data_IF_383018839503
#
_entry.id   IF_383018839503
#
_cell.length_a   1.000
_cell.length_b   1.000
_cell.length_c   1.000
_cell.angle_alpha   90.00
_cell.angle_beta   90.00
_cell.angle_gamma   90.00
#
_symmetry.space_group_name_H-M   'P 1'
#
loop_
_entity.id
_entity.type
_entity.pdbx_description
1 polymer ?
#
# COMPACT_ATOMS: atom_id res chain seq x y z
N UNK A 1 -10.58 -12.70 -6.18
CA UNK A 1 -9.16 -12.59 -6.56
C UNK A 1 -8.66 -13.56 -5.30
N UNK A 2 -7.72 -14.11 -5.66
CA UNK A 2 -7.24 -14.85 -4.79
C UNK A 2 -6.31 -13.97 -3.55
N UNK A 3 -5.96 -14.76 -2.49
CA UNK A 3 -5.38 -13.56 -1.40
C UNK A 3 -3.81 -13.27 -1.74
N UNK A 4 -3.41 -13.98 -2.47
CA UNK A 4 -1.93 -13.91 -3.08
C UNK A 4 -1.71 -12.76 -4.47
N UNK A 5 -2.79 -12.96 -5.00
CA UNK A 5 -2.95 -11.96 -5.91
C UNK A 5 -3.43 -11.06 -5.81
N UNK A 6 -4.13 -11.04 -4.80
CA UNK A 6 -4.50 -9.48 -4.16
C UNK A 6 -3.15 -8.72 -3.43
N UNK A 7 -2.41 -9.43 -2.55
CA UNK A 7 -1.61 -8.64 -2.19
C UNK A 7 -0.05 -7.77 -2.98
N UNK A 8 -0.20 -9.29 -4.20
CA UNK A 8 0.43 -8.71 -4.93
C UNK A 8 -0.06 -7.86 -6.16
N UNK A 9 -0.56 -7.24 -5.96
CA UNK A 9 -1.19 -6.41 -6.90
C UNK A 9 -1.32 -5.05 -5.95
N UNK A 10 -1.55 -5.08 -4.22
CA UNK A 10 -1.33 -3.97 -3.56
C UNK A 10 -0.33 -3.63 -3.44
N UNK A 11 1.47 -4.43 -2.98
CA UNK A 11 2.61 -4.27 -3.63
C UNK A 11 2.64 -3.58 -4.78
N UNK A 12 2.43 -4.33 -5.36
CA UNK A 12 2.70 -2.78 -7.27
C UNK A 12 2.06 -1.31 -7.42
N UNK A 13 0.75 -1.41 -6.19
CA UNK A 13 -0.02 -0.61 -6.40
C UNK A 13 0.51 0.55 -5.45
N UNK A 14 1.21 0.47 -4.41
CA UNK A 14 1.94 1.02 -3.93
C UNK A 14 3.30 1.85 -4.60
N UNK A 15 4.12 0.35 -5.08
CA UNK A 15 5.11 0.94 -5.46
C UNK A 15 5.20 2.03 -6.83
N UNK A 16 4.02 1.77 -7.64
CA UNK A 16 3.72 2.23 -8.71
C UNK A 16 3.28 4.18 -8.36
N UNK A 17 2.46 3.71 -7.01
CA UNK A 17 1.88 5.22 -6.91
C UNK A 17 3.17 6.07 -5.94
N UNK A 18 4.18 5.14 -5.45
CA UNK A 18 5.29 6.32 -4.66
C UNK A 18 6.54 6.77 -5.44
N UNK A 19 6.81 5.95 -6.64
CA UNK A 19 7.56 5.88 -7.87
C UNK A 19 6.58 7.45 -9.04
N UNK A 20 5.41 7.32 -8.86
CA UNK A 20 4.61 8.50 -9.68
C UNK A 20 5.11 9.67 -8.87
N UNK A 21 5.23 9.79 -7.82
CA UNK A 21 5.01 10.86 -6.51
C UNK A 21 6.97 11.47 -6.47
N UNK A 22 7.97 10.72 -6.76
CA UNK A 22 9.25 10.68 -7.17
C UNK A 22 9.51 11.41 -8.52
N UNK A 23 10.47 13.03 -7.78
CA UNK A 23 11.05 13.64 -8.96
C UNK A 23 11.97 12.45 -10.10
N UNK A 24 11.83 12.71 -11.35
CA UNK A 24 12.37 11.63 -12.47
C UNK A 24 13.84 12.32 -12.39
N UNK A 25 14.65 13.23 -11.51
CA UNK A 25 16.05 13.08 -11.81
C UNK A 25 16.64 12.41 -10.69
N UNK A 26 15.84 11.64 -9.78
CA UNK A 26 15.98 11.17 -8.64
C UNK A 26 17.00 9.99 -8.59
N UNK A 27 17.16 9.18 -9.14
CA UNK A 27 17.77 8.17 -9.31
C UNK A 27 17.41 6.75 -8.09
N UNK A 28 17.74 7.45 -7.24
CA UNK A 28 17.64 6.60 -5.67
C UNK A 28 16.62 7.11 -5.30
N UNK A 29 15.47 8.03 -5.39
CA UNK A 29 14.29 7.78 -4.85
C UNK A 29 13.10 6.90 -4.88
N UNK A 30 13.13 6.38 -6.20
CA UNK A 30 12.24 5.10 -6.58
C UNK A 30 12.19 3.65 -5.61
N UNK A 31 11.18 3.06 -5.39
CA UNK A 31 11.35 1.44 -4.71
C UNK A 31 10.68 0.79 -5.24
N UNK A 32 11.19 -0.33 -4.72
CA UNK A 32 11.06 -1.46 -5.45
C UNK A 32 10.07 -2.26 -4.27
N UNK A 33 9.56 -3.76 -5.07
CA UNK A 33 8.53 -4.19 -4.47
C UNK A 33 9.14 -4.39 -2.65
N UNK A 34 10.74 -4.63 -2.82
CA UNK A 34 11.21 -5.59 -1.70
C UNK A 34 10.91 -4.19 -0.58
N UNK A 35 10.71 -3.09 -0.75
CA UNK A 35 10.52 -1.89 -0.03
C UNK A 35 9.46 -1.75 0.72
N UNK A 36 8.11 -2.73 0.11
CA UNK A 36 6.87 -2.84 0.52
C UNK A 36 6.70 -3.72 1.19
N UNK A 37 6.04 -3.74 2.35
CA UNK A 37 5.58 -4.54 3.41
C UNK A 37 3.97 -4.14 3.87
N UNK A 38 3.00 -5.76 3.97
CA UNK A 38 1.98 -5.31 4.44
C UNK A 38 1.75 -5.82 5.64
N UNK A 39 1.20 -4.36 6.33
CA UNK A 39 1.39 -4.50 8.13
C UNK A 39 -0.26 -5.39 7.99
N UNK A 40 -1.20 -5.24 7.77
CA UNK A 40 -2.52 -6.13 8.34
C UNK A 40 -3.34 -6.71 6.31
N UNK A 41 -4.22 -7.58 6.22
CA UNK A 41 -4.70 -7.64 4.83
C UNK A 41 -6.16 -8.53 6.16
N UNK A 42 -7.25 -8.38 5.09
CA UNK A 42 -8.08 -8.90 5.16
C UNK A 42 -9.11 -9.05 4.00
N UNK A 43 -9.71 -10.60 3.78
CA UNK A 43 -10.71 -10.64 2.82
C UNK A 43 -12.40 -10.87 3.16
N UNK A 44 -13.35 -10.06 3.10
CA UNK A 44 -15.10 -10.14 2.89
C UNK A 44 -15.58 -10.64 1.79
N UNK A 45 -15.86 -11.81 1.80
CA UNK A 45 -16.92 -12.28 0.52
C UNK A 45 -15.63 -11.86 -0.34
N UNK A 46 -15.90 -11.29 -1.49
CA UNK A 46 -15.45 -10.76 -2.87
C UNK A 46 -14.55 -9.17 -2.50
N UNK A 47 -14.37 -8.74 -1.42
CA UNK A 47 -13.83 -7.76 -1.06
C UNK A 47 -12.46 -7.92 -0.19
N UNK A 48 -11.54 -7.39 -0.62
CA UNK A 48 -10.17 -7.53 -0.39
C UNK A 48 -10.06 -6.00 0.50
N UNK A 49 -8.81 -5.76 1.38
CA UNK A 49 -8.48 -4.69 2.21
C UNK A 49 -7.20 -5.12 2.79
N UNK A 50 -5.92 -3.93 2.78
CA UNK A 50 -4.62 -4.17 2.66
C UNK A 50 -4.44 -2.45 3.67
N UNK A 51 -3.67 -2.96 4.71
CA UNK A 51 -2.93 -1.28 4.53
C UNK A 51 -1.20 -1.86 4.61
N UNK A 52 -0.46 -1.20 3.96
CA UNK A 52 0.57 -1.40 3.65
C UNK A 52 1.65 -0.39 4.04
N UNK A 53 2.97 -0.22 4.02
CA UNK A 53 3.63 0.51 4.54
C UNK A 53 5.09 0.44 3.60
N UNK A 54 5.95 1.23 4.00
CA UNK A 54 7.56 1.07 3.32
C UNK A 54 8.22 0.72 3.81
N UNK A 55 9.73 0.93 3.69
CA UNK A 55 10.59 0.89 4.08
C UNK A 55 11.60 2.30 4.17
N UNK A 56 10.59 3.44 3.74
CA UNK A 56 11.56 4.84 3.50
C UNK A 56 10.66 5.27 5.03
N UNK A 57 11.75 6.12 5.44
CA UNK A 57 11.11 6.90 6.67
C UNK A 57 10.24 8.19 6.38
N UNK A 58 9.06 8.00 5.94
CA UNK A 58 8.40 9.40 6.06
C UNK A 58 7.02 9.24 6.34
N UNK A 59 6.97 8.25 7.37
CA UNK A 59 5.49 8.16 7.99
C UNK A 59 4.43 7.85 7.28
N UNK A 60 4.36 7.35 6.03
CA UNK A 60 3.26 6.80 4.88
C UNK A 60 2.95 5.36 5.02
N UNK A 61 1.61 5.33 4.99
CA UNK A 61 0.71 3.75 4.99
C UNK A 61 -0.01 4.34 3.99
N UNK A 62 -0.80 3.02 3.28
CA UNK A 62 -1.29 2.86 2.39
C UNK A 62 -2.27 1.81 2.42
N UNK A 63 -3.41 2.30 2.10
CA UNK A 63 -4.19 0.99 2.24
C UNK A 63 -5.09 0.79 0.70
N UNK A 64 -5.19 -0.28 0.34
CA UNK A 64 -5.76 -0.60 -0.89
C UNK A 64 -7.20 -1.51 -0.16
N UNK A 65 -8.14 -0.82 -1.08
CA UNK A 65 -9.32 -1.32 -0.74
C UNK A 65 -9.76 -1.83 -2.13
N UNK A 66 -10.27 -3.20 -2.41
CA UNK A 66 -10.71 -3.91 -3.56
C UNK A 66 -11.85 -4.40 -3.42
N UNK A 67 -13.10 -4.39 -4.57
CA UNK A 67 -14.26 -4.58 -4.90
C UNK A 67 -14.18 -5.42 -5.79
N UNK A 68 -14.45 -6.92 -5.39
CA UNK A 68 -14.25 -8.20 -5.96
C UNK A 68 -15.34 -7.90 -7.39
N UNK A 69 -16.61 -7.07 -6.87
CA UNK A 69 -18.15 -7.50 -7.54
C UNK A 69 -17.99 -6.57 -8.86
N UNK A 70 -17.21 -5.64 -8.99
CA UNK A 70 -16.50 -4.25 -9.51
C UNK A 70 -15.33 -4.77 -10.51
N UNK A 71 -14.45 -5.37 -9.84
CA UNK A 71 -13.19 -5.49 -10.36
C UNK A 71 -12.34 -3.88 -10.19
N UNK A 72 -12.51 -3.64 -9.29
CA UNK A 72 -11.70 -2.41 -9.13
C UNK A 72 -11.24 -2.07 -7.69
N UNK A 73 -10.11 -1.12 -7.50
CA UNK A 73 -9.50 -0.88 -6.49
C UNK A 73 -9.45 0.96 -5.90
N UNK A 74 -9.00 1.10 -4.76
CA UNK A 74 -8.86 2.83 -4.82
C UNK A 74 -7.61 2.29 -3.55
N UNK A 75 -6.80 2.82 -3.82
CA UNK A 75 -5.42 3.39 -3.09
C UNK A 75 -5.56 4.70 -2.05
N UNK A 76 -5.74 4.81 -1.01
CA UNK A 76 -5.56 5.60 0.26
C UNK A 76 -4.20 5.70 0.57
N UNK A 77 -3.66 7.45 0.73
CA UNK A 77 -2.33 7.03 0.83
C UNK A 77 -2.66 8.31 2.53
N UNK A 78 -2.00 8.05 3.64
CA UNK A 78 -2.24 8.47 4.73
C UNK A 78 -0.85 8.72 5.56
N UNK A 79 -0.93 10.08 6.25
CA UNK A 79 0.50 10.33 6.74
C UNK A 79 0.19 10.21 8.38
N UNK A 80 1.15 9.39 8.76
CA UNK A 80 1.13 8.80 10.69
C UNK A 80 1.68 10.52 10.91
N UNK A 81 0.06 10.87 11.61
CA UNK A 81 0.30 12.04 12.04
C UNK A 81 1.43 11.93 13.57
N UNK A 82 0.74 11.31 14.39
CA UNK A 82 1.19 11.29 15.72
C UNK A 82 0.75 9.85 16.75
N UNK A 83 2.24 9.57 17.18
CA UNK A 83 2.23 8.46 17.67
C UNK A 83 2.08 8.87 19.70
N UNK A 84 0.95 8.30 20.13
CA UNK A 84 0.60 8.00 21.43
C UNK A 84 0.55 6.92 22.12
N UNK A 85 0.73 6.83 23.28
CA UNK A 85 1.23 5.82 24.33
C UNK A 85 -0.09 5.78 24.91
N UNK A 86 -0.84 4.38 24.97
CA UNK A 86 -2.26 4.52 25.32
C UNK A 86 -1.51 2.81 26.69
N UNK A 87 -2.14 3.48 27.79
CA UNK A 87 -2.40 2.19 28.88
C UNK A 87 -3.94 1.73 28.94
#
# INVERSE_FOLDING_TARGET
MQERDFREKAIKSVVDYFNSQVDSTDKNGKITADNVFVVWECKTLQNNKALLSTTVSDGMYYELTWNGDKNEGYLDAYKKWKNTLVK
#
